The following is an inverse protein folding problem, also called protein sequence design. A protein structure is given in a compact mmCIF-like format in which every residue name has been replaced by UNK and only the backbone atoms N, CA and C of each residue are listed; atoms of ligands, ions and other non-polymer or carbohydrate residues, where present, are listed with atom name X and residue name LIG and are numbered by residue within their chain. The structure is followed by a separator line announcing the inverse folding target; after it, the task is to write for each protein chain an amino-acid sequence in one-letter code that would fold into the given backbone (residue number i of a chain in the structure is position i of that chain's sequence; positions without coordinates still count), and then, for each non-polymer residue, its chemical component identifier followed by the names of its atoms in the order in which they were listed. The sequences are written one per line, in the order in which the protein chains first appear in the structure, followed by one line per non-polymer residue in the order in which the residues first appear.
data_IF_124333035433
#
_entry.id   IF_124333035433
#
_cell.length_a   1.000
_cell.length_b   1.000
_cell.length_c   1.000
_cell.angle_alpha   90.00
_cell.angle_beta   90.00
_cell.angle_gamma   90.00
#
_symmetry.space_group_name_H-M   'P 1'
#
loop_
_entity.id
_entity.type
_entity.pdbx_description
1 polymer ?
#
# COMPACT_ATOMS: atom_id res chain seq x y z
N UNK A 1 5.71 14.30 -18.21
CA UNK A 1 4.92 13.04 -18.29
C UNK A 1 4.22 12.50 -19.70
N UNK A 2 3.76 11.56 -19.82
CA UNK A 2 3.13 11.17 -21.40
C UNK A 2 2.00 9.84 -20.64
N UNK A 3 2.21 9.03 -20.35
CA UNK A 3 1.21 7.54 -19.65
C UNK A 3 1.07 7.99 -18.33
N UNK A 4 -0.36 8.18 -17.69
CA UNK A 4 -0.66 8.02 -16.49
C UNK A 4 -1.76 7.13 -16.49
N UNK A 5 -1.31 6.53 -15.34
CA UNK A 5 -2.25 5.56 -14.18
C UNK A 5 -3.16 6.25 -14.00
N UNK A 6 -4.80 5.29 -13.75
CA UNK A 6 -5.64 5.40 -12.87
C UNK A 6 -6.41 4.46 -12.45
N UNK A 7 -6.40 4.31 -10.77
CA UNK A 7 -6.71 3.50 -9.98
C UNK A 7 -7.89 4.51 -8.91
N UNK A 8 -9.13 3.61 -9.13
CA UNK A 8 -10.41 4.74 -8.52
C UNK A 8 -11.16 3.42 -7.24
N UNK A 9 -11.80 3.92 -6.56
CA UNK A 9 -12.73 3.36 -5.97
C UNK A 9 -13.78 4.03 -6.40
N UNK A 10 -14.36 3.03 -7.19
CA UNK A 10 -15.57 2.54 -7.64
C UNK A 10 -16.88 2.75 -7.09
N UNK A 11 -16.55 2.24 -5.68
CA UNK A 11 -17.91 2.33 -5.21
C UNK A 11 -18.51 4.52 -4.75
N UNK A 12 -17.01 5.46 -4.67
CA UNK A 12 -17.30 6.55 -5.01
C UNK A 12 -17.47 7.24 -5.99
N UNK A 13 -18.77 8.07 -6.33
CA UNK A 13 -18.93 8.42 -7.34
C UNK A 13 -18.14 9.48 -7.76
N UNK A 14 -17.92 10.35 -6.52
CA UNK A 14 -17.30 11.70 -6.90
C UNK A 14 -15.72 11.60 -7.22
N UNK A 15 -15.26 10.11 -6.80
CA UNK A 15 -14.18 9.56 -7.20
C UNK A 15 -13.78 9.21 -8.95
N UNK A 16 -14.75 8.55 -9.31
CA UNK A 16 -15.27 8.37 -11.03
C UNK A 16 -15.23 9.88 -11.69
N UNK A 17 -16.04 10.64 -10.91
CA UNK A 17 -15.92 12.06 -11.78
C UNK A 17 -15.09 13.15 -11.73
N UNK A 18 -14.13 12.74 -10.43
CA UNK A 18 -12.75 13.17 -10.75
C UNK A 18 -11.92 12.46 -11.61
N UNK A 19 -12.03 11.68 -11.78
CA UNK A 19 -11.02 10.13 -12.53
C UNK A 19 -11.36 10.68 -14.19
N UNK A 20 -12.47 11.23 -14.77
CA UNK A 20 -13.14 11.72 -15.72
C UNK A 20 -12.61 12.82 -16.23
N UNK A 21 -12.69 13.94 -15.24
CA UNK A 21 -11.74 14.86 -15.10
C UNK A 21 -9.76 14.94 -15.68
N UNK A 22 -9.58 14.06 -14.51
CA UNK A 22 -8.41 13.70 -14.32
C UNK A 22 -7.60 13.26 -16.28
N UNK A 23 -8.44 11.99 -16.88
CA UNK A 23 -8.14 11.95 -18.03
C UNK A 23 -8.50 12.62 -18.95
N UNK A 24 -9.64 13.77 -19.10
CA UNK A 24 -9.76 14.73 -19.96
C UNK A 24 -8.06 15.79 -19.74
N UNK A 25 -8.29 16.32 -18.88
CA UNK A 25 -6.53 17.18 -18.37
C UNK A 25 -5.31 17.21 -18.63
N UNK A 26 -4.97 15.15 -18.95
CA UNK A 26 -4.29 14.60 -19.65
C UNK A 26 -4.24 14.82 -21.07
N UNK A 27 -4.83 14.12 -21.32
CA UNK A 27 -5.93 14.40 -23.29
C UNK A 27 -5.22 15.48 -23.85
N UNK A 28 -5.64 16.63 -23.04
CA UNK A 28 -5.35 18.01 -23.75
C UNK A 28 -4.46 18.46 -23.69
N UNK A 29 -3.40 18.02 -22.80
CA UNK A 29 -2.06 17.93 -22.57
C UNK A 29 -1.29 16.72 -23.55
N UNK A 30 -1.68 16.43 -24.33
CA UNK A 30 -0.84 15.28 -25.13
C UNK A 30 -0.98 13.98 -24.58
N UNK A 31 -1.09 13.84 -23.39
CA UNK A 31 -0.80 12.52 -22.80
C UNK A 31 -2.26 11.76 -23.00
N UNK A 32 -1.64 10.40 -22.36
CA UNK A 32 -2.63 8.73 -22.71
C UNK A 32 -2.76 8.51 -21.14
N UNK A 33 -3.91 7.61 -20.80
CA UNK A 33 -4.71 7.85 -19.82
C UNK A 33 -4.87 6.18 -19.58
N UNK A 34 -4.03 5.31 -18.87
CA UNK A 34 -4.59 3.67 -18.83
C UNK A 34 -5.01 3.50 -17.57
N UNK A 35 -6.20 2.64 -17.30
CA UNK A 35 -6.79 1.41 -16.32
C UNK A 35 -7.14 0.31 -16.98
N UNK A 36 -7.75 -0.39 -15.93
CA UNK A 36 -8.17 -1.76 -16.12
C UNK A 36 -9.47 -1.59 -17.20
N UNK A 37 -10.27 -2.57 -17.21
CA UNK A 37 -10.85 -2.74 -18.60
C UNK A 37 -12.41 -2.48 -17.70
N UNK A 38 -12.80 -2.60 -16.43
CA UNK A 38 -13.47 -2.13 -15.77
C UNK A 38 -14.26 -0.71 -15.66
N UNK A 39 -13.12 -0.24 -14.98
CA UNK A 39 -13.26 1.27 -15.05
C UNK A 39 -12.65 2.37 -16.01
N UNK A 40 -11.85 1.69 -17.35
CA UNK A 40 -12.56 2.13 -18.76
C UNK A 40 -13.66 2.56 -19.34
N UNK A 41 -14.51 1.53 -19.21
CA UNK A 41 -16.02 1.71 -19.89
C UNK A 41 -16.78 3.04 -18.27
N UNK A 42 -15.87 3.42 -17.59
CA UNK A 42 -16.90 4.50 -16.54
C UNK A 42 -15.71 6.16 -16.84
N UNK A 43 -14.90 5.68 -17.60
CA UNK A 43 -14.14 6.86 -17.51
C UNK A 43 -13.98 7.14 -19.23
N UNK A 44 -13.97 8.16 -19.47
CA UNK A 44 -14.04 8.76 -21.28
C UNK A 44 -12.55 9.26 -21.19
N UNK A 45 -12.01 8.74 -22.35
CA UNK A 45 -10.40 9.12 -22.88
C UNK A 45 -9.80 8.11 -22.25
N UNK A 46 -10.28 7.38 -21.38
CA UNK A 46 -9.10 5.99 -20.84
C UNK A 46 -8.74 4.86 -21.72
N UNK A 47 -8.47 4.13 -21.28
CA UNK A 47 -7.40 3.00 -22.58
C UNK A 47 -7.30 1.89 -21.47
N UNK A 48 -8.74 0.71 -21.96
CA UNK A 48 -8.29 -0.31 -21.01
C UNK A 48 -6.98 -1.22 -21.38
N UNK A 49 -6.29 -1.14 -20.34
CA UNK A 49 -5.13 -2.89 -20.73
C UNK A 49 -5.68 -3.69 -19.36
N UNK A 50 -5.16 -4.72 -19.53
CA UNK A 50 -4.92 -5.83 -18.74
C UNK A 50 -4.47 -5.43 -17.31
N UNK A 51 -4.86 -5.79 -16.10
CA UNK A 51 -4.78 -5.25 -14.78
C UNK A 51 -3.17 -5.44 -14.89
N UNK A 52 -2.71 -6.41 -14.69
CA UNK A 52 -1.08 -7.20 -14.42
C UNK A 52 -0.29 -6.04 -15.73
N UNK A 53 -0.91 -5.36 -16.79
CA UNK A 53 0.52 -4.81 -17.83
C UNK A 53 -0.14 -3.03 -17.51
N UNK A 54 -0.78 -2.83 -16.35
CA UNK A 54 -1.14 -1.80 -15.91
C UNK A 54 0.12 -0.70 -15.66
N UNK A 55 1.22 -1.43 -14.61
CA UNK A 55 2.22 -1.08 -13.91
C UNK A 55 2.94 -0.50 -15.08
N UNK A 56 3.36 -1.82 -16.40
CA UNK A 56 4.36 -1.29 -17.09
C UNK A 56 4.09 -0.50 -18.61
N UNK A 57 2.66 0.02 -18.44
CA UNK A 57 2.10 1.13 -19.47
C UNK A 57 2.35 2.07 -18.98
N UNK A 58 2.80 2.76 -17.61
CA UNK A 58 2.25 3.86 -17.24
C UNK A 58 3.62 4.57 -16.36
N UNK A 59 3.99 6.13 -16.58
CA UNK A 59 5.35 6.84 -16.02
C UNK A 59 4.32 7.30 -14.36
N UNK A 60 3.07 7.00 -14.45
CA UNK A 60 2.89 7.83 -12.61
C UNK A 60 1.57 6.93 -12.53
N UNK A 61 1.54 6.83 -11.62
CA UNK A 61 0.23 5.84 -11.17
C UNK A 61 -0.79 7.11 -10.49
N UNK A 62 -1.90 7.69 -10.59
CA UNK A 62 -2.95 8.10 -9.64
C UNK A 62 -4.03 7.47 -9.36
N UNK A 63 -4.22 7.33 -8.18
CA UNK A 63 -4.50 6.53 -6.72
C UNK A 63 -5.80 7.81 -6.28
N UNK A 64 -7.50 7.33 -7.01
CA UNK A 64 -8.28 8.17 -6.59
C UNK A 64 -9.16 7.52 -5.38
N UNK A 65 -8.81 7.08 -3.88
CA UNK A 65 -9.52 6.62 -2.94
C UNK A 65 -9.10 6.69 -1.93
N UNK A 66 -9.13 5.95 -0.61
CA UNK A 66 -9.05 6.07 0.67
C UNK A 66 -7.71 5.02 0.90
N UNK A 67 -6.75 4.91 1.68
CA UNK A 67 -5.54 4.08 2.48
C UNK A 67 -5.84 2.61 1.99
N UNK A 68 -7.35 1.29 1.72
CA UNK A 68 -7.54 0.40 0.99
C UNK A 68 -6.78 0.65 -0.49
N UNK A 69 -7.70 1.25 -1.60
CA UNK A 69 -7.32 2.11 -2.68
C UNK A 69 -5.68 2.09 -2.87
N UNK A 70 -5.01 2.59 -2.38
CA UNK A 70 -3.57 2.91 -2.37
C UNK A 70 -3.09 1.14 -2.15
N UNK A 71 -3.29 0.47 -1.19
CA UNK A 71 -2.65 -0.34 -0.66
C UNK A 71 -2.67 -1.42 -2.20
N UNK A 72 -3.98 -1.53 -2.84
CA UNK A 72 -4.30 -2.19 -4.09
C UNK A 72 -3.19 -1.47 -5.23
N UNK A 73 -3.36 -0.44 -5.48
CA UNK A 73 -2.34 0.50 -6.31
C UNK A 73 -0.74 -0.53 -6.06
N UNK A 74 -0.42 -0.40 -4.52
CA UNK A 74 0.89 -0.74 -4.18
C UNK A 74 1.34 -2.24 -4.58
N UNK A 75 0.15 -3.06 -4.41
CA UNK A 75 0.44 -4.60 -4.53
C UNK A 75 0.15 -4.58 -6.38
N UNK A 76 -0.25 -3.72 -7.44
CA UNK A 76 -0.90 -3.96 -8.35
C UNK A 76 0.97 -3.84 -8.95
N UNK A 77 1.71 -2.43 -8.69
CA UNK A 77 3.00 -1.90 -8.84
C UNK A 77 3.85 -2.87 -8.64
N UNK A 78 3.64 -3.80 -7.11
CA UNK A 78 4.83 -4.99 -6.80
C UNK A 78 5.94 -4.62 -6.88
N UNK A 79 6.72 -3.00 -6.33
CA UNK A 79 8.09 -2.92 -5.88
C UNK A 79 8.87 -2.21 -7.47
N UNK A 80 7.66 -2.16 -8.55
CA UNK A 80 8.42 -1.15 -9.91
C UNK A 80 8.74 0.18 -9.60
N UNK A 81 9.46 0.68 -10.42
CA UNK A 81 9.94 2.53 -9.74
C UNK A 81 8.87 2.57 -10.95
N UNK A 82 7.51 2.82 -10.63
CA UNK A 82 6.57 3.52 -10.91
C UNK A 82 6.07 4.83 -9.96
N UNK A 83 6.41 5.73 -9.67
CA UNK A 83 5.26 6.42 -8.65
C UNK A 83 4.09 6.52 -8.09
N UNK A 84 3.71 6.71 -7.02
CA UNK A 84 1.84 6.66 -6.99
C UNK A 84 1.63 8.06 -6.25
N UNK A 85 0.83 8.79 -6.20
CA UNK A 85 -0.12 9.59 -6.57
C UNK A 85 -1.46 9.69 -5.76
N UNK A 86 -1.60 9.43 -4.32
CA UNK A 86 -2.67 9.29 -4.01
C UNK A 86 -3.63 10.45 -3.68
N UNK A 87 -4.99 10.47 -3.67
CA UNK A 87 -5.41 11.33 -3.97
C UNK A 87 -7.07 10.97 -2.91
N UNK A 88 -6.95 11.68 -1.74
CA UNK A 88 -7.81 11.34 -0.77
C UNK A 88 -9.78 11.56 -1.50
N UNK A 89 -10.20 10.94 -0.97
CA UNK A 89 -11.57 10.80 -1.79
C UNK A 89 -12.52 10.19 -0.55
N UNK A 90 -11.83 10.42 0.50
CA UNK A 90 -12.91 10.25 1.98
C UNK A 90 -12.33 11.10 3.19
N UNK A 91 -12.34 10.10 4.38
CA UNK A 91 -11.80 10.99 5.93
C UNK A 91 -10.29 11.00 5.23
N UNK A 92 -9.72 11.51 5.79
CA UNK A 92 -8.13 12.14 5.88
C UNK A 92 -7.47 10.22 6.48
N UNK A 93 -6.57 9.98 5.59
CA UNK A 93 -6.07 8.97 5.68
C UNK A 93 -4.70 8.93 6.19
N UNK A 94 -3.47 7.89 5.95
CA UNK A 94 -2.23 7.93 6.22
C UNK A 94 -1.60 7.80 4.52
N UNK A 95 -2.22 7.32 3.83
CA UNK A 95 -1.54 6.88 2.97
C UNK A 95 -1.59 7.92 1.27
N UNK A 96 -2.80 8.58 1.73
CA UNK A 96 -2.95 9.37 0.41
C UNK A 96 -2.70 11.01 1.00
N UNK A 97 -1.91 11.41 -0.05
CA UNK A 97 -1.30 12.49 0.00
C UNK A 97 -1.63 13.88 0.22
N UNK A 98 -2.58 13.87 -0.88
CA UNK A 98 -3.26 15.11 -1.20
C UNK A 98 -5.01 15.40 -1.59
N UNK A 99 -5.86 16.04 -1.57
CA UNK A 99 -7.27 16.44 -1.62
C UNK A 99 -7.32 16.53 -3.02
N UNK A 100 -9.00 16.20 -3.53
CA UNK A 100 -9.95 16.06 -4.69
C UNK A 100 -9.02 17.80 -5.54
N UNK A 101 -9.02 19.26 -4.81
CA UNK A 101 -8.59 20.08 -4.67
C UNK A 101 -7.42 20.74 -5.69
N UNK A 102 -6.53 20.14 -4.94
CA UNK A 102 -5.11 19.99 -5.37
C UNK A 102 -4.53 19.38 -6.21
N UNK A 103 -5.24 18.19 -7.00
CA UNK A 103 -5.18 17.23 -7.76
C UNK A 103 -4.39 17.54 -9.19
N UNK A 104 -5.34 19.10 -9.85
CA UNK A 104 -4.73 19.63 -10.55
C UNK A 104 -3.28 20.43 -10.42
N UNK A 105 -3.61 21.30 -9.74
CA UNK A 105 -2.14 21.44 -9.15
C UNK A 105 -0.98 21.23 -8.82
N UNK A 106 -0.88 19.85 -8.48
CA UNK A 106 0.06 18.97 -7.77
C UNK A 106 0.21 18.25 -9.57
N UNK A 107 -0.51 17.92 -10.07
CA UNK A 107 0.38 16.99 -11.45
C UNK A 107 0.80 18.44 -12.61
N UNK A 108 0.24 19.56 -11.99
CA UNK A 108 1.13 20.80 -12.89
C UNK A 108 2.52 20.56 -12.22
N UNK A 109 2.62 20.51 -11.34
CA UNK A 109 4.13 20.64 -10.80
C UNK A 109 4.77 19.70 -11.06
N UNK A 110 3.94 18.18 -11.00
CA UNK A 110 4.70 17.03 -11.65
C UNK A 110 5.33 16.56 -13.36
N UNK A 111 4.65 17.42 -13.97
CA UNK A 111 4.56 17.55 -15.34
C UNK A 111 6.17 18.44 -15.62
N UNK A 112 6.14 19.50 -14.80
CA UNK A 112 7.43 20.52 -14.51
C UNK A 112 8.91 19.55 -13.98
N UNK A 113 8.34 18.93 -13.09
CA UNK A 113 9.64 17.64 -12.52
C UNK A 113 10.02 18.40 -11.08
N UNK A 114 8.90 18.99 -10.74
CA UNK A 114 8.63 19.73 -9.16
C UNK A 114 8.34 19.22 -8.34
N UNK A 115 8.64 18.13 -7.77
CA UNK A 115 8.54 16.58 -7.12
C UNK A 115 9.56 16.70 -6.64
N UNK A 116 8.99 16.03 -5.35
CA UNK A 116 9.86 14.72 -4.52
C UNK A 116 9.63 13.55 -4.27
N UNK A 117 10.66 12.41 -4.22
CA UNK A 117 9.77 10.97 -4.20
C UNK A 117 10.07 10.60 -2.92
N UNK A 118 9.33 9.90 -2.18
CA UNK A 118 9.27 9.31 -0.78
C UNK A 118 9.21 7.78 -1.18
N UNK A 119 10.52 6.95 -1.10
CA UNK A 119 10.69 5.32 -0.54
C UNK A 119 10.18 4.94 0.39
N UNK A 120 8.86 4.24 -0.05
CA UNK A 120 8.58 3.28 1.12
C UNK A 120 8.85 1.91 1.19
N UNK A 121 9.37 1.13 2.63
CA UNK A 121 9.75 -0.41 2.01
C UNK A 121 8.30 -1.02 1.96
N UNK A 122 8.45 -2.06 1.67
CA UNK A 122 7.85 -3.57 1.45
C UNK A 122 8.58 -4.57 1.93
N UNK A 123 7.86 -5.29 2.79
CA UNK A 123 8.21 -6.65 3.63
C UNK A 123 7.82 -7.86 2.36
N UNK A 124 9.23 -8.47 2.41
CA UNK A 124 9.15 -10.11 1.28
C UNK A 124 8.63 -10.85 2.54
N UNK A 125 7.20 -11.47 2.22
CA UNK A 125 6.86 -12.53 3.35
C UNK A 125 7.10 -13.87 1.97
N UNK A 126 7.51 -15.11 2.76
CA UNK A 126 7.43 -16.15 1.99
C UNK A 126 7.13 -17.32 3.07
N UNK A 127 5.67 -17.47 3.03
CA UNK A 127 5.32 -18.67 3.67
C UNK A 127 5.55 -19.97 3.00
N UNK A 128 6.34 -20.79 3.66
CA UNK A 128 6.83 -21.85 3.38
C UNK A 128 6.51 -23.21 4.75
N UNK A 129 6.38 -24.60 4.11
CA UNK A 129 6.28 -25.87 5.32
C UNK A 129 7.65 -26.59 4.89
N UNK A 130 9.10 -26.83 5.60
CA UNK A 130 9.52 -27.62 5.51
C UNK A 130 10.55 -26.14 4.58
N UNK A 131 11.32 -27.28 3.70
CA UNK A 131 12.06 -26.70 2.34
C UNK A 131 11.19 -25.81 1.37
N UNK A 132 9.49 -26.54 1.65
CA UNK A 132 8.78 -25.96 0.21
C UNK A 132 8.45 -24.27 0.56
N UNK A 133 8.79 -23.50 -0.17
CA UNK A 133 8.14 -22.35 -0.43
C UNK A 133 6.80 -22.74 -0.82
N UNK A 134 5.59 -22.44 -0.47
CA UNK A 134 4.43 -22.56 -0.79
C UNK A 134 3.46 -21.26 -1.54
N UNK A 135 3.95 -20.33 -0.87
CA UNK A 135 3.66 -18.78 -1.78
C UNK A 135 4.57 -17.45 -1.04
N UNK A 136 4.40 -16.28 -1.96
CA UNK A 136 5.84 -15.45 -1.65
C UNK A 136 4.46 -14.14 -2.10
N UNK A 137 4.78 -13.07 -1.19
CA UNK A 137 4.19 -11.79 -1.07
C UNK A 137 4.70 -10.61 -0.76
N UNK A 138 4.94 -9.38 -1.44
CA UNK A 138 5.01 -8.37 -1.52
C UNK A 138 3.82 -7.42 -0.33
N UNK A 139 4.05 -6.73 1.03
CA UNK A 139 3.10 -6.31 1.85
C UNK A 139 3.88 -5.06 1.73
N UNK A 140 2.63 -3.86 1.78
CA UNK A 140 3.08 -2.37 2.37
C UNK A 140 3.27 -2.47 3.75
N UNK A 141 2.07 -3.00 4.16
CA UNK A 141 1.69 -2.42 5.80
C UNK A 141 2.25 -3.26 6.62
N UNK A 142 1.62 -4.39 6.54
CA UNK A 142 1.74 -5.41 7.87
C UNK A 142 1.31 -6.99 7.15
N UNK A 143 2.34 -8.62 8.03
CA UNK A 143 1.78 -9.95 7.45
C UNK A 143 1.39 -9.97 8.93
N UNK A 144 1.04 -10.23 8.93
CA UNK A 144 -0.37 -11.25 10.16
C UNK A 144 -0.39 -12.75 10.23
N UNK A 145 -0.04 -13.13 11.16
CA UNK A 145 0.13 -14.55 11.39
C UNK A 145 -0.95 -14.81 12.44
N UNK A 146 -1.83 -15.95 12.51
CA UNK A 146 -3.24 -15.78 13.30
C UNK A 146 -4.10 -16.87 13.68
N UNK A 147 -4.15 -17.53 14.52
CA UNK A 147 -4.56 -18.80 14.78
C UNK A 147 -6.50 -18.22 14.24
N UNK A 148 -6.63 -19.75 13.38
CA UNK A 148 -8.24 -19.71 13.14
C UNK A 148 -9.37 -19.52 13.79
N UNK A 149 -8.86 -19.77 15.20
CA UNK A 149 -9.81 -20.48 15.97
C UNK A 149 -9.87 -19.22 17.15
N UNK A 150 -10.24 -19.56 18.56
CA UNK A 150 -10.05 -18.54 19.62
C UNK A 150 -8.97 -18.94 20.39
N UNK A 151 -8.29 -19.69 19.74
CA UNK A 151 -6.89 -20.83 20.63
C UNK A 151 -5.78 -19.73 21.01
N UNK A 152 -5.09 -19.85 21.54
CA UNK A 152 -3.44 -18.97 21.37
C UNK A 152 -2.90 -19.69 20.90
N UNK A 153 -2.39 -19.00 19.94
CA UNK A 153 -1.04 -19.96 18.85
C UNK A 153 0.18 -19.62 19.44
N UNK A 154 1.18 -20.27 19.18
CA UNK A 154 2.61 -20.58 20.02
C UNK A 154 3.54 -20.43 18.51
N UNK A 155 3.99 -19.30 18.70
CA UNK A 155 4.39 -18.36 17.73
C UNK A 155 6.03 -18.44 17.73
N UNK A 156 7.12 -19.01 17.54
CA UNK A 156 8.31 -19.32 17.66
C UNK A 156 9.10 -18.28 16.96
N UNK A 157 9.59 -17.12 17.19
CA UNK A 157 10.26 -15.55 16.93
C UNK A 157 11.38 -15.73 16.94
N UNK A 158 12.37 -15.38 15.19
CA UNK A 158 13.81 -15.92 14.92
C UNK A 158 14.00 -14.21 14.49
N UNK A 159 15.13 -13.72 14.84
CA UNK A 159 15.75 -12.26 13.93
C UNK A 159 16.91 -13.03 13.41
N UNK A 160 17.54 -13.00 12.25
CA UNK A 160 18.88 -13.40 11.22
C UNK A 160 18.94 -14.70 11.80
N UNK A 161 18.10 -15.36 12.17
CA UNK A 161 18.17 -17.18 12.45
C UNK A 161 18.81 -17.75 13.98
N UNK A 162 18.34 -16.39 14.72
CA UNK A 162 18.76 -16.09 15.93
C UNK A 162 17.12 -16.82 17.03
N UNK A 163 17.29 -16.84 17.62
CA UNK A 163 15.79 -17.58 18.98
C UNK A 163 15.42 -16.05 19.52
N UNK A 164 14.54 -15.30 19.81
CA UNK A 164 14.18 -14.23 20.40
C UNK A 164 13.19 -14.74 21.37
N UNK A 165 11.82 -15.03 21.12
CA UNK A 165 10.63 -15.48 22.01
C UNK A 165 9.77 -16.41 21.43
N UNK A 166 9.08 -17.19 21.92
CA UNK A 166 8.26 -17.50 21.46
C UNK A 166 6.70 -17.21 22.07
N UNK A 167 6.15 -16.42 21.13
CA UNK A 167 4.51 -16.06 21.64
C UNK A 167 3.86 -16.89 22.14
N UNK A 168 2.80 -16.39 22.90
CA UNK A 168 1.40 -17.14 23.19
C UNK A 168 0.15 -16.06 22.94
N UNK A 169 0.00 -16.35 22.19
CA UNK A 169 -0.79 -15.12 21.66
C UNK A 169 -2.34 -15.42 20.42
N UNK A 170 -3.18 -14.34 20.28
CA UNK A 170 -3.65 -14.43 18.97
C UNK A 170 -3.25 -14.50 17.96
N UNK A 171 -2.11 -13.55 17.35
CA UNK A 171 -1.31 -13.64 16.58
C UNK A 171 0.19 -12.93 16.76
N UNK A 172 0.66 -12.43 15.54
CA UNK A 172 1.72 -11.57 15.75
C UNK A 172 1.88 -11.07 14.47
N UNK A 173 2.09 -9.96 14.26
CA UNK A 173 1.90 -8.78 13.43
C UNK A 173 3.36 -8.50 12.93
N UNK A 174 3.95 -8.45 11.61
CA UNK A 174 5.34 -8.37 11.37
C UNK A 174 4.66 -6.95 9.85
N UNK A 175 5.16 -5.95 10.46
CA UNK A 175 4.63 -4.49 10.22
C UNK A 175 5.76 -3.81 9.63
N UNK A 176 6.05 -3.10 8.27
CA UNK A 176 6.85 -1.97 7.75
C UNK A 176 6.14 -0.34 8.76
N UNK A 177 6.92 0.78 8.61
CA UNK A 177 6.53 1.74 9.68
C UNK A 177 5.65 2.45 8.46
N UNK A 178 5.33 2.33 7.19
CA UNK A 178 3.68 2.43 6.72
C UNK A 178 2.71 1.72 7.36
N UNK A 179 2.67 0.46 7.30
CA UNK A 179 1.91 -0.07 8.83
C UNK A 179 1.80 -0.11 9.90
N UNK A 180 2.85 1.06 10.35
CA UNK A 180 2.85 1.02 11.96
C UNK A 180 1.29 1.90 11.98
N UNK A 181 0.97 2.28 11.30
CA UNK A 181 -0.47 3.13 11.53
C UNK A 181 -2.06 2.69 11.52
N UNK A 182 -1.46 1.01 10.76
CA UNK A 182 -2.40 0.37 10.56
C UNK A 182 -2.83 -0.65 11.66
N UNK A 183 -2.43 -1.79 11.12
CA UNK A 183 -2.94 -3.19 12.88
C UNK A 183 -2.41 -2.96 13.66
N UNK A 184 -1.00 -2.79 13.21
CA UNK A 184 0.56 -2.76 14.50
C UNK A 184 -0.32 -1.50 15.41
N UNK A 185 -0.65 -0.50 15.23
CA UNK A 185 -1.13 0.49 15.92
C UNK A 185 -2.12 0.14 16.84
N UNK A 186 -3.07 -1.00 16.22
CA UNK A 186 -3.79 -1.62 17.32
C UNK A 186 -3.70 -2.57 18.22
N UNK A 187 -2.53 -3.13 18.00
CA UNK A 187 -1.98 -4.03 18.51
C UNK A 187 -1.17 -3.29 19.63
N UNK A 188 -1.06 -2.15 19.55
CA UNK A 188 0.04 -1.10 20.78
C UNK A 188 1.19 -0.77 20.25
N UNK A 189 1.53 -1.18 18.73
CA UNK A 189 2.61 -0.83 17.96
C UNK A 189 2.98 0.37 17.91
N UNK A 190 4.38 0.60 17.72
CA UNK A 190 4.76 2.59 18.04
C UNK A 190 4.20 3.20 16.74
N UNK A 191 3.87 4.28 16.72
CA UNK A 191 3.88 4.97 15.23
C UNK A 191 5.43 5.15 14.67
N UNK A 192 5.77 4.62 13.10
CA UNK A 192 7.02 5.37 12.85
C UNK A 192 6.79 6.21 12.01
N UNK A 193 7.84 7.18 11.50
CA UNK A 193 7.81 8.19 10.62
C UNK A 193 8.21 7.15 9.38
N UNK A 194 7.45 7.05 8.27
CA UNK A 194 7.38 6.61 6.71
C UNK A 194 8.49 5.70 6.51
N UNK A 195 9.66 6.79 6.39
CA UNK A 195 10.72 6.46 5.32
C UNK A 195 11.87 6.42 6.52
N UNK A 196 11.72 5.59 7.88
CA UNK A 196 12.91 5.03 8.44
C UNK A 196 12.90 3.42 8.31
N UNK A 197 14.10 2.92 7.89
CA UNK A 197 14.42 1.65 7.51
C UNK A 197 14.35 0.98 9.17
N UNK A 198 13.14 0.60 9.32
CA UNK A 198 12.91 -0.87 10.27
C UNK A 198 11.11 -1.64 10.26
N UNK A 199 11.68 -2.49 11.49
CA UNK A 199 10.57 -3.54 11.33
C UNK A 199 9.67 -3.35 13.02
N UNK A 200 8.56 -3.64 13.20
CA UNK A 200 7.90 -3.69 14.09
C UNK A 200 7.12 -5.05 14.28
N UNK A 201 7.62 -5.65 15.26
CA UNK A 201 7.02 -6.89 15.75
C UNK A 201 5.95 -6.71 17.04
N UNK A 202 4.49 -6.79 16.53
CA UNK A 202 3.75 -6.64 17.60
C UNK A 202 2.65 -7.48 17.65
N UNK A 203 3.04 -8.72 19.03
CA UNK A 203 1.61 -9.38 19.05
C UNK A 203 0.16 -8.65 19.43
N UNK A 204 -0.53 -9.70 19.43
CA UNK A 204 -1.87 -9.45 19.14
C UNK A 204 -2.79 -10.52 20.93
N UNK A 205 -2.52 -9.44 21.50
CA UNK A 205 -3.15 -10.07 22.71
C UNK A 205 -2.49 -10.98 23.31
N UNK A 206 -1.23 -10.84 23.60
CA UNK A 206 -0.18 -12.00 23.90
C UNK A 206 -0.66 -12.43 26.03
N UNK A 207 -1.01 -13.14 26.20
CA UNK A 207 -1.08 -13.98 27.23
C UNK A 207 0.11 -13.83 28.38
N UNK A 208 1.81 -13.40 27.77
CA UNK A 208 2.31 -13.11 28.68
C UNK A 208 2.34 -11.34 28.90
N UNK A 209 2.24 -10.30 30.12
CA UNK A 209 2.29 -8.98 29.85
C UNK A 209 3.72 -8.25 29.71
N UNK A 210 4.61 -9.28 29.71
CA UNK A 210 6.16 -8.50 29.25
C UNK A 210 6.15 -8.56 27.97
N UNK A 211 5.34 -8.89 26.96
CA UNK A 211 5.21 -8.92 25.52
C UNK A 211 5.12 -7.74 25.31
N UNK A 212 5.59 -7.06 24.88
CA UNK A 212 5.46 -5.30 24.01
C UNK A 212 5.84 -5.42 22.83
N UNK A 213 5.68 -4.91 21.84
CA UNK A 213 6.21 -4.51 20.18
C UNK A 213 7.46 -4.46 20.12
N UNK A 214 8.24 -4.91 19.47
CA UNK A 214 9.54 -4.39 19.29
C UNK A 214 9.81 -3.95 18.09
N UNK A 215 10.52 -2.82 17.90
CA UNK A 215 11.24 -2.05 16.32
C UNK A 215 12.82 -2.54 16.24
N UNK A 216 12.56 -3.37 15.17
CA UNK A 216 13.90 -3.76 14.71
C UNK A 216 14.98 -3.13 13.38
N UNK A 217 16.08 -3.20 13.19
CA UNK A 217 16.43 -2.54 11.97
C UNK A 217 15.66 -3.65 10.63
N UNK A 218 15.98 -3.40 9.45
CA UNK A 218 15.12 -3.95 8.17
C UNK A 218 16.80 -4.80 7.92
#
# INVERSE_FOLDING_TARGET
MKRLGLIVKVSNPEAIKLADRVADWAVERGGKVFTDEGLALMIKNAVAVPVKDLPTSVDLMVVLGGDGTMLHAARLIDGRKVPILGVNMGSLGFLTAITDKEVFPVLERIEREDFILEERMLLSVEHARGEKVLSTHKVLNDAVIKGESARLVRLETRINREYVNTYRADGLIVATPTGSTAYSLSANGPILYPTIHSIIVAPICPFNLPNRPVVIPD
#
